data_IF_626485096915
#
_entry.id   IF_626485096915
#
_cell.length_a   1.000
_cell.length_b   1.000
_cell.length_c   1.000
_cell.angle_alpha   90.00
_cell.angle_beta   90.00
_cell.angle_gamma   90.00
#
_symmetry.space_group_name_H-M   'P 1'
#
loop_
_entity.id
_entity.type
_entity.pdbx_description
1 polymer ?
#
# COMPACT_ATOMS: atom_id res chain seq x y z
N UNK A 1 -14.38 -11.42 19.29
CA UNK A 1 -13.63 -12.42 18.55
C UNK A 1 -11.95 -12.67 18.72
N UNK A 2 -11.55 -13.80 18.84
CA UNK A 2 -10.34 -14.20 19.09
C UNK A 2 -9.60 -13.95 17.92
N UNK A 3 -8.41 -13.62 17.52
CA UNK A 3 -7.95 -13.26 16.37
C UNK A 3 -6.26 -13.65 16.30
N UNK A 4 -6.15 -14.53 15.64
CA UNK A 4 -4.42 -14.68 15.01
C UNK A 4 -3.83 -14.13 13.97
N UNK A 5 -3.21 -13.40 13.65
CA UNK A 5 -2.27 -12.58 13.49
C UNK A 5 -1.03 -12.69 12.62
N UNK A 6 -0.89 -13.36 11.91
CA UNK A 6 0.74 -13.39 10.95
C UNK A 6 1.33 -12.99 9.83
N UNK A 7 2.46 -12.17 10.41
CA UNK A 7 2.59 -11.18 9.43
C UNK A 7 2.32 -10.19 9.46
N UNK A 8 2.23 -9.67 11.12
CA UNK A 8 1.56 -8.77 11.44
C UNK A 8 1.69 -6.94 11.12
N UNK A 9 3.23 -7.07 10.78
CA UNK A 9 3.34 -5.93 10.62
C UNK A 9 3.26 -4.30 11.47
N UNK A 10 2.31 -3.40 11.20
CA UNK A 10 2.31 -2.29 11.98
C UNK A 10 0.52 -3.10 12.16
N UNK A 11 0.20 -4.06 12.90
CA UNK A 11 -1.20 -4.27 12.67
C UNK A 11 -2.08 -3.78 12.36
N UNK A 12 -2.26 -3.50 10.49
CA UNK A 12 -3.18 -2.72 10.49
C UNK A 12 -4.55 -3.94 10.45
N UNK A 13 -4.57 -5.09 10.50
CA UNK A 13 -6.09 -5.87 10.79
C UNK A 13 -6.26 -5.66 12.33
N UNK A 14 -5.66 -5.31 13.31
CA UNK A 14 -6.15 -4.99 14.48
C UNK A 14 -7.09 -3.19 14.51
N UNK A 15 -6.20 -2.30 13.76
CA UNK A 15 -7.40 -0.97 13.35
C UNK A 15 -8.50 -1.18 12.57
N UNK A 16 -8.15 -2.42 11.56
CA UNK A 16 -9.26 -2.58 10.76
C UNK A 16 -10.86 -3.13 11.22
N UNK A 17 -10.17 -4.08 11.84
CA UNK A 17 -11.41 -4.77 13.51
C UNK A 17 -12.08 -4.03 14.09
N UNK A 18 -11.18 -2.89 14.57
CA UNK A 18 -11.65 -1.38 14.99
C UNK A 18 -12.69 -0.50 14.34
N UNK A 19 -12.09 -0.24 12.69
CA UNK A 19 -12.88 0.54 12.33
C UNK A 19 -14.55 -0.06 11.65
N UNK A 20 -14.42 -1.67 11.36
CA UNK A 20 -15.56 -2.23 10.89
C UNK A 20 -16.41 -2.55 12.66
N UNK A 21 -16.14 -1.83 13.60
CA UNK A 21 -16.76 -2.07 14.51
C UNK A 21 -16.88 -3.41 15.41
N UNK A 22 -15.87 -4.47 14.83
CA UNK A 22 -16.20 -5.96 15.45
C UNK A 22 -15.17 -5.82 17.07
N UNK A 23 -15.55 -6.35 18.13
CA UNK A 23 -14.95 -5.87 19.31
C UNK A 23 -14.11 -7.28 19.14
N UNK A 24 -12.76 -7.25 19.92
CA UNK A 24 -11.71 -7.89 19.78
C UNK A 24 -11.64 -8.46 21.19
N UNK A 25 -11.43 -9.98 21.66
CA UNK A 25 -11.21 -10.49 22.91
C UNK A 25 -9.86 -10.23 23.17
N UNK A 26 -8.95 -11.24 22.02
CA UNK A 26 -7.65 -11.63 22.07
C UNK A 26 -7.61 -11.23 20.86
N UNK A 27 -6.03 -10.61 20.58
CA UNK A 27 -5.26 -10.83 19.42
C UNK A 27 -3.68 -11.15 19.71
N UNK A 28 -3.73 -12.10 18.71
CA UNK A 28 -2.33 -12.85 19.14
C UNK A 28 -1.67 -12.72 17.58
N UNK A 29 -0.30 -11.75 17.52
CA UNK A 29 0.91 -11.38 16.36
C UNK A 29 1.95 -11.78 16.40
N UNK A 30 2.35 -12.78 14.99
CA UNK A 30 3.90 -13.07 14.71
C UNK A 30 4.22 -12.14 13.74
N UNK A 31 5.33 -11.05 14.42
CA UNK A 31 6.04 -10.08 14.07
C UNK A 31 7.42 -10.20 14.19
N UNK A 32 8.71 -10.45 13.33
CA UNK A 32 9.99 -10.15 13.79
C UNK A 32 10.50 -8.79 13.16
N UNK A 33 10.01 -8.04 12.88
CA UNK A 33 10.42 -6.78 12.41
C UNK A 33 10.01 -6.22 13.54
N UNK A 34 11.22 -5.72 14.32
CA UNK A 34 11.23 -4.68 15.78
C UNK A 34 10.79 -3.20 15.71
N UNK A 35 10.71 -2.84 14.68
CA UNK A 35 10.55 -1.33 14.26
C UNK A 35 8.58 -1.20 14.14
N UNK A 36 8.11 -2.80 13.24
CA UNK A 36 6.50 -2.55 13.06
C UNK A 36 6.12 -3.47 14.26
N UNK A 37 6.48 -3.96 15.37
CA UNK A 37 6.53 -4.51 16.79
C UNK A 37 6.54 -3.39 17.77
N UNK A 38 7.49 -2.49 18.04
CA UNK A 38 7.29 -0.96 18.55
C UNK A 38 6.44 -0.08 17.74
N UNK A 39 5.62 -0.22 16.76
CA UNK A 39 4.54 1.16 15.94
C UNK A 39 3.26 -0.08 16.73
N UNK A 40 3.61 -1.00 16.34
CA UNK A 40 2.15 -1.60 17.00
C UNK A 40 2.23 -1.35 18.67
N UNK A 41 2.78 -2.30 19.34
CA UNK A 41 2.84 -2.08 20.93
C UNK A 41 2.25 -0.53 21.41
N UNK A 42 3.15 0.81 20.92
CA UNK A 42 2.44 1.67 20.98
C UNK A 42 1.13 2.29 20.71
N UNK A 43 0.07 1.45 19.67
CA UNK A 43 -0.94 1.55 19.37
C UNK A 43 -1.77 0.77 19.75
N UNK A 44 -1.28 -0.25 20.31
CA UNK A 44 -2.07 -1.38 20.66
C UNK A 44 -1.47 -2.11 21.72
N UNK A 45 -1.09 -1.85 22.98
CA UNK A 45 -0.15 -2.39 23.83
C UNK A 45 -1.13 -3.60 24.45
N UNK A 46 -2.04 -3.95 24.04
CA UNK A 46 -3.22 -5.49 24.42
C UNK A 46 -2.89 -6.01 23.57
N UNK A 47 -2.14 -6.07 22.32
CA UNK A 47 -1.81 -7.50 21.27
C UNK A 47 -0.28 -8.06 22.03
N UNK A 48 -0.61 -9.47 22.00
CA UNK A 48 0.68 -10.33 22.37
C UNK A 48 1.22 -10.59 21.21
N UNK A 49 2.56 -10.66 21.12
CA UNK A 49 3.32 -10.50 20.28
C UNK A 49 4.55 -12.05 20.52
N UNK A 50 4.45 -12.88 19.57
CA UNK A 50 4.74 -14.25 19.41
C UNK A 50 6.01 -14.33 18.92
N UNK A 51 6.89 -13.42 17.99
CA UNK A 51 7.57 -13.76 17.64
C UNK A 51 7.47 -14.33 16.40
N UNK A 52 9.02 -14.73 15.62
CA UNK A 52 8.76 -15.68 14.40
C UNK A 52 8.30 -16.41 13.93
N UNK A 53 7.00 -16.56 12.88
CA UNK A 53 6.31 -17.42 12.78
C UNK A 53 6.75 -19.24 12.78
N UNK A 54 7.96 -19.43 12.02
CA UNK A 54 8.20 -20.96 12.00
C UNK A 54 8.76 -21.34 13.39
N UNK A 55 8.77 -20.31 14.49
CA UNK A 55 8.75 -21.49 16.13
C UNK A 55 7.45 -21.10 16.46
N UNK A 56 6.25 -20.93 16.04
CA UNK A 56 4.98 -20.71 16.71
C UNK A 56 4.66 -22.17 16.71
N UNK A 57 4.26 -22.77 18.19
CA UNK A 57 2.87 -23.61 18.19
C UNK A 57 1.59 -23.01 18.06
N UNK A 58 0.94 -23.52 16.84
CA UNK A 58 -0.72 -22.67 16.60
C UNK A 58 -1.48 -23.75 17.23
N UNK A 59 -1.52 -24.91 17.96
CA UNK A 59 -2.51 -25.96 18.09
C UNK A 59 -2.86 -25.26 19.63
N UNK A 60 -1.96 -24.03 19.88
CA UNK A 60 -2.58 -23.20 21.43
C UNK A 60 -3.87 -22.21 20.86
N UNK A 61 -3.70 -21.73 20.07
CA UNK A 61 -4.75 -21.22 19.49
C UNK A 61 -5.95 -21.56 18.96
N UNK A 62 -6.48 -22.90 19.38
CA UNK A 62 -7.64 -23.68 19.23
C UNK A 62 -8.88 -23.08 19.29
N UNK A 63 -9.48 -22.40 18.39
CA UNK A 63 -11.23 -21.50 18.63
C UNK A 63 -11.44 -20.97 18.47
N UNK A 64 -10.10 -19.87 17.88
CA UNK A 64 -10.02 -19.04 17.56
C UNK A 64 -11.14 -18.60 16.58
N UNK A 65 -11.34 -17.13 16.17
CA UNK A 65 -12.60 -17.00 15.32
C UNK A 65 -11.75 -16.61 13.72
N UNK A 66 -10.77 -15.82 13.74
CA UNK A 66 -10.28 -15.63 12.43
C UNK A 66 -8.64 -15.40 12.44
N UNK A 67 -8.14 -16.05 11.25
CA UNK A 67 -6.50 -15.70 11.36
C UNK A 67 -6.58 -14.62 10.43
N UNK A 68 -5.72 -14.16 10.48
CA UNK A 68 -4.91 -13.14 9.06
C UNK A 68 -3.77 -13.41 8.85
N UNK A 69 -3.65 -12.63 7.56
CA UNK A 69 -2.06 -13.00 7.06
C UNK A 69 -1.74 -11.98 6.19
N UNK A 70 -0.83 -12.05 5.74
CA UNK A 70 -0.20 -11.20 4.47
C UNK A 70 1.57 -11.73 4.13
N UNK A 71 1.91 -12.50 3.66
CA UNK A 71 3.24 -13.09 3.50
C UNK A 71 4.07 -11.92 2.74
N UNK A 72 5.46 -12.11 3.29
CA UNK A 72 6.39 -11.22 2.97
C UNK A 72 6.40 -11.54 0.94
N UNK A 73 6.00 -10.47 0.41
CA UNK A 73 5.40 -10.25 -1.15
C UNK A 73 7.02 -9.88 -1.52
N UNK A 74 7.97 -9.97 -1.48
CA UNK A 74 9.45 -9.47 -1.91
C UNK A 74 10.01 -10.14 -2.83
N UNK A 75 9.56 -11.76 -2.38
CA UNK A 75 9.77 -13.07 -3.03
C UNK A 75 9.32 -13.21 -4.46
N UNK A 76 8.57 -12.66 -4.23
CA UNK A 76 7.22 -12.80 -5.92
C UNK A 76 6.88 -11.71 -6.81
N UNK A 77 7.68 -10.57 -6.35
CA UNK A 77 6.90 -9.49 -6.70
C UNK A 77 7.83 -8.99 -8.25
N UNK A 78 6.79 -8.43 -9.14
CA UNK A 78 7.91 -8.02 -10.29
C UNK A 78 8.75 -7.17 -10.42
N UNK A 79 8.47 -6.20 -9.21
CA UNK A 79 10.04 -5.44 -9.03
C UNK A 79 11.17 -6.31 -8.53
N UNK A 80 11.06 -7.70 -8.03
CA UNK A 80 12.35 -8.30 -7.94
C UNK A 80 12.98 -8.82 -9.60
N UNK A 81 14.19 -8.41 -9.85
CA UNK A 81 14.90 -8.99 -11.01
C UNK A 81 14.59 -10.67 -10.80
N UNK A 82 14.77 -11.30 -9.66
CA UNK A 82 14.88 -12.63 -9.81
C UNK A 82 14.08 -13.39 -8.78
N UNK A 83 12.71 -12.91 -9.12
CA UNK A 83 11.64 -13.51 -8.27
C UNK A 83 11.18 -14.75 -8.45
N UNK A 84 10.71 -15.50 -7.60
CA UNK A 84 9.91 -16.85 -7.22
C UNK A 84 8.96 -17.08 -8.14
N UNK A 85 8.79 -18.14 -9.32
CA UNK A 85 7.93 -18.36 -10.48
C UNK A 85 7.31 -20.07 -9.63
N UNK A 86 7.77 -20.54 -8.73
CA UNK A 86 7.51 -22.45 -8.30
C UNK A 86 7.35 -22.00 -6.65
N UNK A 87 7.07 -22.78 -6.20
CA UNK A 87 6.38 -23.22 -5.29
C UNK A 87 7.22 -23.72 -4.22
N UNK A 88 8.91 -23.73 -4.10
CA UNK A 88 9.90 -24.15 -3.81
C UNK A 88 10.46 -23.01 -2.81
N UNK A 89 10.34 -21.48 -2.97
CA UNK A 89 11.12 -20.74 -2.53
C UNK A 89 10.65 -20.45 -1.23
N UNK A 90 11.47 -19.45 -0.47
CA UNK A 90 11.04 -18.70 0.99
C UNK A 90 9.58 -18.03 1.14
N UNK A 91 9.43 -17.62 -0.28
CA UNK A 91 7.57 -17.06 0.20
C UNK A 91 6.85 -17.90 0.19
N UNK A 92 7.02 -19.29 -0.50
CA UNK A 92 6.23 -20.28 -0.45
C UNK A 92 6.41 -20.54 0.54
N UNK A 93 7.49 -20.59 1.49
CA UNK A 93 7.55 -21.75 2.79
C UNK A 93 6.67 -21.21 3.58
N UNK A 94 6.94 -19.15 3.92
CA UNK A 94 6.16 -18.00 4.32
C UNK A 94 4.13 -18.79 4.69
N UNK A 95 4.07 -18.95 3.51
CA UNK A 95 2.67 -19.20 3.05
C UNK A 95 2.44 -20.63 3.62
N UNK A 96 3.23 -21.41 3.32
CA UNK A 96 2.89 -22.88 4.30
C UNK A 96 2.79 -22.52 5.99
N UNK A 97 3.31 -21.67 6.57
CA UNK A 97 2.78 -21.74 7.73
C UNK A 97 1.83 -20.55 8.02
N UNK A 98 1.53 -20.29 7.46
CA UNK A 98 -0.27 -19.63 7.38
C UNK A 98 -0.80 -20.40 6.85
N UNK A 99 -0.74 -21.91 6.55
CA UNK A 99 -1.87 -22.89 6.41
C UNK A 99 -1.69 -23.67 7.01
N UNK A 100 -0.89 -24.17 7.80
CA UNK A 100 0.17 -24.60 9.26
C UNK A 100 -1.04 -24.26 10.57
N UNK A 101 -0.63 -22.67 10.38
CA UNK A 101 -2.03 -21.89 11.24
C UNK A 101 -2.77 -21.94 11.41
N UNK A 102 -3.65 -21.77 10.54
CA UNK A 102 -5.17 -22.54 9.81
C UNK A 102 -5.51 -23.68 10.15
N UNK A 103 -4.92 -24.81 9.51
CA UNK A 103 -5.10 -25.93 10.58
C UNK A 103 -5.08 -26.47 11.52
N UNK A 104 -4.09 -26.02 11.96
CA UNK A 104 -3.61 -26.18 13.60
C UNK A 104 -4.88 -25.42 14.13
N UNK A 105 -4.99 -24.22 14.51
CA UNK A 105 -6.01 -23.26 14.90
C UNK A 105 -7.49 -23.52 15.14
N UNK A 106 -7.57 -24.03 13.81
CA UNK A 106 -9.45 -24.20 13.63
C UNK A 106 -10.03 -22.73 13.24
N UNK A 107 -9.11 -22.12 13.17
CA UNK A 107 -9.85 -20.40 12.62
C UNK A 107 -10.99 -20.68 11.61
N UNK A 108 -12.43 -19.73 12.13
CA UNK A 108 -13.66 -20.38 11.34
C UNK A 108 -13.44 -19.19 10.19
N UNK A 109 -12.89 -18.32 10.47
CA UNK A 109 -12.28 -17.33 9.03
C UNK A 109 -11.26 -16.89 8.91
N UNK A 110 -10.89 -16.73 7.76
CA UNK A 110 -9.18 -16.21 7.53
C UNK A 110 -9.30 -15.52 5.94
N UNK A 111 -8.42 -14.90 6.76
CA UNK A 111 -8.05 -13.35 5.43
C UNK A 111 -6.50 -13.37 5.25
N UNK A 112 -6.23 -13.95 4.15
CA UNK A 112 -4.86 -13.58 3.48
C UNK A 112 -4.61 -12.79 2.34
N UNK A 113 -3.64 -11.97 2.72
CA UNK A 113 -3.09 -11.31 1.60
C UNK A 113 -1.76 -11.23 0.43
N UNK A 114 -2.09 -11.13 -0.42
CA UNK A 114 -0.69 -10.62 -1.48
C UNK A 114 -0.72 -9.78 -2.67
N UNK A 115 0.75 -9.64 -3.38
CA UNK A 115 0.44 -8.98 -4.41
C UNK A 115 -0.42 -9.30 -5.71
N UNK A 116 -1.07 -8.42 -6.39
CA UNK A 116 -1.50 -8.58 -7.30
C UNK A 116 -0.32 -9.47 -8.58
N UNK A 117 0.71 -8.82 -8.67
CA UNK A 117 1.56 -9.64 -9.56
C UNK A 117 2.87 -10.95 -9.51
N UNK A 118 1.91 -11.69 -8.23
CA UNK A 118 2.32 -12.63 -8.04
C UNK A 118 2.43 -13.78 -9.36
N UNK A 119 3.41 -14.75 -9.81
CA UNK A 119 3.25 -15.42 -10.66
C UNK A 119 1.66 -16.53 -10.97
N UNK A 120 1.48 -16.62 -12.05
CA UNK A 120 -0.40 -17.75 -12.36
C UNK A 120 0.50 -19.02 -11.24
N UNK A 121 1.52 -19.38 -11.38
CA UNK A 121 1.69 -20.91 -10.81
C UNK A 121 1.09 -21.10 -9.37
N UNK A 122 1.69 -19.89 -8.72
CA UNK A 122 1.56 -19.45 -7.29
C UNK A 122 0.27 -19.01 -6.75
N UNK A 123 -0.37 -18.19 -7.49
CA UNK A 123 -2.06 -18.36 -6.88
C UNK A 123 -2.28 -19.34 -7.59
N UNK A 124 -2.20 -20.36 -8.01
CA UNK A 124 -3.17 -20.95 -9.12
C UNK A 124 -3.29 -22.22 -7.48
N UNK A 125 -2.31 -22.67 -7.01
CA UNK A 125 -1.58 -23.37 -5.70
C UNK A 125 -2.11 -22.51 -4.56
N UNK A 126 -2.17 -21.16 -4.13
CA UNK A 126 -2.69 -20.89 -2.98
C UNK A 126 -4.00 -20.96 -3.53
N UNK A 127 -5.03 -20.79 -4.30
CA UNK A 127 -6.08 -21.05 -4.57
C UNK A 127 -6.59 -22.32 -3.95
N UNK A 128 -5.75 -23.44 -4.73
CA UNK A 128 -5.95 -25.10 -4.47
C UNK A 128 -5.94 -25.39 -2.95
N UNK A 129 -4.86 -25.05 -2.58
CA UNK A 129 -4.74 -25.08 -0.81
C UNK A 129 -5.79 -24.39 -0.35
N UNK A 130 -5.76 -22.94 -0.12
CA UNK A 130 -7.27 -22.54 0.58
C UNK A 130 -8.53 -22.34 0.26
N UNK A 131 -8.88 -23.18 -0.85
CA UNK A 131 -10.13 -24.03 -1.59
C UNK A 131 -10.85 -22.46 -2.19
N UNK A 132 -10.31 -21.17 -2.22
CA UNK A 132 -11.11 -20.08 -2.59
C UNK A 132 -10.47 -19.21 -3.47
N UNK A 133 -11.06 -18.63 -4.68
CA UNK A 133 -10.45 -18.10 -5.55
C UNK A 133 -10.05 -16.60 -5.21
N UNK A 134 -9.17 -15.82 -5.84
CA UNK A 134 -8.30 -14.77 -5.24
C UNK A 134 -9.87 -13.26 -5.45
N UNK A 135 -9.92 -12.40 -4.66
CA UNK A 135 -10.65 -10.97 -4.90
C UNK A 135 -9.41 -9.99 -5.00
N UNK A 136 -9.79 -9.50 -6.28
CA UNK A 136 -8.55 -8.45 -6.73
C UNK A 136 -9.41 -7.33 -6.16
N UNK A 137 -8.66 -6.55 -5.71
CA UNK A 137 -9.28 -4.85 -5.07
C UNK A 137 -8.08 -4.48 -5.42
N UNK A 138 -8.50 -3.15 -5.78
CA UNK A 138 -7.44 -1.68 -5.76
C UNK A 138 -7.93 -0.65 -4.32
N UNK A 139 -6.93 -0.45 -3.77
CA UNK A 139 -6.97 0.50 -3.01
C UNK A 139 -7.69 2.35 -3.48
N UNK A 140 -7.34 2.15 -5.01
CA UNK A 140 -7.75 3.34 -5.59
C UNK A 140 -9.31 3.72 -5.09
N UNK A 141 -9.82 2.50 -5.03
CA UNK A 141 -11.48 2.80 -4.34
C UNK A 141 -11.66 3.45 -3.44
N UNK A 142 -10.41 2.90 -1.97
CA UNK A 142 -10.61 4.05 -1.07
C UNK A 142 -9.82 4.96 -0.08
N UNK A 143 -8.54 5.04 -1.37
CA UNK A 143 -7.46 5.73 -0.82
C UNK A 143 -7.11 6.73 -2.18
N UNK A 144 -5.77 7.64 -2.02
CA UNK A 144 -5.42 8.32 -2.97
C UNK A 144 -3.96 7.72 -3.95
N UNK A 145 -4.14 5.97 -3.31
CA UNK A 145 -3.27 5.27 -3.82
C UNK A 145 -3.60 4.53 -5.07
N UNK A 146 -2.58 4.23 -6.18
CA UNK A 146 -2.80 2.88 -7.35
C UNK A 146 -2.31 1.71 -6.77
N UNK A 147 -2.94 0.79 -5.66
CA UNK A 147 -2.63 -0.62 -4.82
C UNK A 147 -3.14 -1.76 -5.57
N UNK A 148 -2.90 -2.34 -6.42
CA UNK A 148 -3.80 -3.82 -6.29
C UNK A 148 -3.29 -4.67 -5.70
N UNK A 149 -4.02 -5.63 -5.12
CA UNK A 149 -3.97 -6.66 -4.14
C UNK A 149 -5.03 -7.93 -4.37
N UNK A 150 -4.42 -9.26 -4.26
CA UNK A 150 -5.24 -10.41 -3.94
C UNK A 150 -5.51 -10.69 -2.59
N UNK A 151 -6.50 -10.77 -2.49
CA UNK A 151 -6.88 -11.68 -1.21
C UNK A 151 -8.19 -12.93 -1.37
N UNK A 152 -7.59 -13.74 -0.61
CA UNK A 152 -7.99 -15.40 -0.68
C UNK A 152 -8.83 -14.78 0.98
N UNK A 153 -9.92 -15.79 0.80
CA UNK A 153 -11.04 -15.39 1.98
C UNK A 153 -11.91 -16.30 1.99
N UNK A 154 -12.18 -17.18 3.35
CA UNK A 154 -13.55 -17.64 3.59
C UNK A 154 -15.05 -16.90 3.95
N UNK A 155 -14.91 -15.22 4.22
CA UNK A 155 -15.67 -14.27 4.49
C UNK A 155 -16.60 -14.31 3.51
N UNK A 156 -17.65 -13.97 3.33
CA UNK A 156 -18.65 -14.30 2.39
C UNK A 156 -19.14 -12.60 1.92
N UNK A 157 -17.75 -12.39 1.22
CA UNK A 157 -17.40 -11.10 0.47
C UNK A 157 -19.14 -10.87 -0.43
N UNK A 158 -19.61 -9.91 -0.34
CA UNK A 158 -20.88 -9.48 -0.94
C UNK A 158 -21.10 -8.45 -2.00
N UNK A 159 -19.98 -7.37 -1.57
CA UNK A 159 -19.95 -6.00 -2.56
C UNK A 159 -18.39 -5.78 -2.65
N UNK A 160 -17.73 -4.90 -3.34
CA UNK A 160 -16.28 -4.13 -3.58
C UNK A 160 -16.99 -2.78 -2.55
N UNK A 161 -15.92 -2.11 -2.24
CA UNK A 161 -15.96 -0.71 -1.96
C UNK A 161 -16.62 0.11 -3.01
N UNK A 162 -17.01 1.19 -2.26
CA UNK A 162 -17.47 2.43 -3.34
C UNK A 162 -16.49 3.01 -3.78
N UNK A 163 -16.31 3.69 -4.76
CA UNK A 163 -15.27 5.29 -5.01
C UNK A 163 -15.35 6.06 -3.96
N UNK A 164 -14.44 6.46 -3.32
CA UNK A 164 -14.60 7.69 -2.55
C UNK A 164 -14.23 9.02 -3.09
N UNK A 165 -13.17 8.46 -4.35
CA UNK A 165 -13.01 10.13 -5.46
C UNK A 165 -11.84 10.48 -4.99
N UNK A 166 -11.49 10.33 -4.04
CA UNK A 166 -10.09 10.64 -3.37
C UNK A 166 -8.77 10.88 -4.30
N UNK A 167 -7.94 12.23 -4.34
CA UNK A 167 -7.07 11.93 -5.44
C UNK A 167 -5.77 12.42 -4.27
N UNK A 168 -4.76 12.43 -4.78
CA UNK A 168 -3.29 12.29 -4.59
C UNK A 168 -3.34 14.07 -3.43
N UNK A 169 -3.94 15.16 -4.28
CA UNK A 169 -3.91 16.56 -3.59
C UNK A 169 -5.05 16.69 -2.38
N UNK A 170 -5.70 15.56 -1.54
CA UNK A 170 -6.71 15.19 -1.03
C UNK A 170 -5.99 15.11 0.38
N UNK A 171 -4.80 14.03 0.46
CA UNK A 171 -4.38 13.58 1.85
C UNK A 171 -2.60 13.79 1.61
N UNK A 172 -2.55 15.43 0.45
CA UNK A 172 -1.62 16.30 0.86
C UNK A 172 -1.35 17.14 2.36
N UNK A 173 -0.34 17.12 3.13
CA UNK A 173 -0.06 18.09 4.50
C UNK A 173 0.13 19.35 3.93
N UNK A 174 -0.67 20.44 4.46
CA UNK A 174 -0.88 21.76 4.27
C UNK A 174 0.68 22.55 5.38
N UNK A 175 1.13 23.40 4.58
CA UNK A 175 2.25 24.17 5.33
C UNK A 175 3.67 23.39 5.65
N UNK A 176 3.77 22.48 4.48
CA UNK A 176 5.24 21.73 4.83
C UNK A 176 6.07 23.07 4.64
N UNK A 177 6.97 23.11 5.65
CA UNK A 177 8.32 24.12 6.06
C UNK A 177 9.18 23.70 4.77
N UNK A 178 9.64 24.94 3.94
CA UNK A 178 10.56 24.99 3.01
C UNK A 178 12.11 24.66 3.32
N UNK A 179 12.32 24.60 4.66
CA UNK A 179 13.34 24.45 5.32
C UNK A 179 13.62 22.55 5.73
N UNK A 180 12.72 22.25 5.30
CA UNK A 180 13.06 20.36 5.54
C UNK A 180 13.97 20.13 4.78
N UNK A 181 15.23 19.82 3.83
CA UNK A 181 16.21 19.95 2.80
C UNK A 181 16.38 18.67 2.94
N UNK A 182 15.43 17.53 3.47
CA UNK A 182 15.78 16.02 3.17
C UNK A 182 14.14 15.61 2.28
N UNK A 183 13.11 16.22 1.76
CA UNK A 183 12.05 15.88 0.83
C UNK A 183 12.49 16.82 -0.49
N UNK A 184 13.27 18.00 -0.18
CA UNK A 184 13.27 18.37 -1.62
C UNK A 184 14.96 18.33 -2.42
N UNK A 185 14.41 17.78 -3.88
CA UNK A 185 16.08 17.60 -4.47
C UNK A 185 16.98 19.11 -3.79
N UNK A 186 17.39 19.13 -3.43
CA UNK A 186 18.82 19.92 -3.18
C UNK A 186 20.02 19.31 -4.21
N UNK A 187 20.71 19.82 -5.09
CA UNK A 187 21.84 19.91 -5.62
C UNK A 187 23.15 20.38 -4.26
N UNK A 188 24.21 19.43 -4.12
CA UNK A 188 24.60 19.07 -3.31
C UNK A 188 25.93 19.88 -4.32
N UNK A 189 26.25 21.16 -3.97
CA UNK A 189 27.45 21.89 -4.55
C UNK A 189 28.75 21.95 -2.84
N UNK A 190 29.46 21.67 -2.95
CA UNK A 190 30.64 22.05 -1.86
C UNK A 190 31.00 23.88 -1.51
N UNK A 191 30.82 23.56 -0.70
CA UNK A 191 31.24 25.23 -0.32
C UNK A 191 30.31 26.30 0.21
N UNK A 192 28.56 25.46 0.19
CA UNK A 192 27.56 26.47 0.52
C UNK A 192 27.44 26.87 1.48
N UNK A 193 27.58 28.41 2.14
CA UNK A 193 27.18 29.15 3.15
C UNK A 193 26.26 29.94 3.10
N UNK A 194 25.57 30.14 3.99
CA UNK A 194 24.53 30.53 4.58
C UNK A 194 23.86 31.75 3.95
N UNK A 195 24.49 32.96 3.38
CA UNK A 195 24.58 34.34 2.70
C UNK A 195 23.96 33.93 1.10
N UNK A 196 24.58 32.62 0.72
CA UNK A 196 24.09 31.99 -0.85
C UNK A 196 22.49 31.59 -0.84
N UNK A 197 22.02 31.46 0.35
CA UNK A 197 20.21 30.98 0.46
C UNK A 197 19.75 32.36 0.35
N UNK A 198 20.00 33.41 0.60
CA UNK A 198 19.01 34.84 1.53
C UNK A 198 19.59 35.44 0.39
N UNK A 199 20.62 36.06 -0.77
CA UNK A 199 20.60 36.50 -1.45
C UNK A 199 20.36 36.57 -2.95
N UNK A 200 20.26 34.71 -2.99
CA UNK A 200 20.26 34.82 -4.52
C UNK A 200 19.40 34.21 -5.55
N UNK A 201 17.92 34.83 -4.80
CA UNK A 201 15.86 34.26 -4.81
C UNK A 201 16.41 33.15 -5.62
N UNK A 202 16.61 31.87 -4.91
CA UNK A 202 17.21 30.49 -6.24
C UNK A 202 16.13 30.12 -7.05
N UNK A 203 16.50 30.39 -7.95
CA UNK A 203 15.17 30.86 -9.15
C UNK A 203 14.35 29.72 -9.54
N UNK A 204 13.34 30.17 -9.91
CA UNK A 204 11.61 29.54 -10.95
C UNK A 204 12.36 28.96 -11.50
N UNK A 205 12.07 27.61 -11.55
CA UNK A 205 12.28 26.49 -12.20
C UNK A 205 10.95 26.65 -13.42
N UNK A 206 11.43 27.61 -15.10
CA UNK A 206 10.57 27.19 -15.73
C UNK A 206 10.71 25.52 -16.55
N UNK A 207 9.32 25.19 -16.08
CA UNK A 207 9.67 23.73 -16.53
C UNK A 207 8.85 24.56 -18.13
N UNK A 208 9.70 24.41 -18.83
CA UNK A 208 9.22 23.94 -20.50
C UNK A 208 8.04 22.70 -20.54
N UNK A 209 6.99 22.87 -21.36
CA UNK A 209 6.18 22.06 -21.26
C UNK A 209 7.30 20.85 -22.55
N UNK A 210 7.70 20.21 -21.64
CA UNK A 210 8.50 18.67 -22.73
C UNK A 210 7.12 18.39 -23.54
N UNK A 211 6.68 18.44 -24.56
CA UNK A 211 5.85 18.01 -25.81
C UNK A 211 5.69 16.03 -25.32
N UNK A 212 4.60 15.74 -24.80
CA UNK A 212 4.73 14.15 -24.96
C UNK A 212 4.42 14.14 -26.36
N UNK A 213 5.55 13.43 -27.07
CA UNK A 213 5.64 12.69 -27.86
C UNK A 213 7.33 12.34 -28.41
N UNK A 214 7.80 11.65 -27.81
CA UNK A 214 8.87 11.04 -29.16
C UNK A 214 8.22 9.64 -29.81
N UNK A 215 7.56 10.54 -30.67
CA UNK A 215 6.96 9.42 -31.90
C UNK A 215 7.97 9.39 -32.90
N UNK A 216 8.44 8.11 -33.11
CA UNK A 216 8.81 7.92 -34.70
C UNK A 216 8.60 6.93 -35.10
N UNK A 217 7.28 7.23 -36.08
CA UNK A 217 6.49 6.54 -36.76
C UNK A 217 5.97 7.36 -38.00
N UNK A 218 5.27 7.15 -39.59
CA UNK A 218 4.25 8.49 -39.92
C UNK A 218 3.18 7.78 -39.43
N UNK A 219 2.20 8.39 -39.30
CA UNK A 219 0.88 8.63 -39.99
C UNK A 219 -0.31 7.84 -38.91
N UNK A 220 -1.44 8.89 -38.63
CA UNK A 220 -2.62 9.03 -37.72
C UNK A 220 -3.32 9.08 -36.56
N UNK A 221 -3.38 10.29 -35.99
CA UNK A 221 -3.86 10.98 -35.05
C UNK A 221 -5.00 9.57 -34.31
N UNK A 222 -4.99 9.10 -33.31
CA UNK A 222 -6.08 8.80 -32.77
C UNK A 222 -6.46 9.76 -31.69
N UNK A 223 -7.96 9.30 -32.26
CA UNK A 223 -8.80 10.36 -31.04
C UNK A 223 -8.81 9.65 -29.56
N UNK A 224 -8.42 10.80 -28.61
CA UNK A 224 -8.49 10.60 -27.02
C UNK A 224 -10.10 10.50 -26.94
N UNK A 225 -10.32 9.26 -26.38
CA UNK A 225 -11.96 9.26 -26.07
C UNK A 225 -12.02 10.11 -24.90
N UNK A 226 -13.12 11.39 -25.19
CA UNK A 226 -13.76 11.98 -24.09
C UNK A 226 -14.49 11.15 -23.46
N UNK A 227 -13.95 10.66 -22.40
CA UNK A 227 -14.50 10.12 -21.29
C UNK A 227 -14.95 11.31 -20.63
N UNK A 228 -16.09 12.07 -20.07
CA UNK A 228 -16.16 13.36 -18.82
C UNK A 228 -16.21 12.32 -17.78
N UNK A 229 -14.58 12.69 -16.99
CA UNK A 229 -14.88 12.70 -15.82
C UNK A 229 -13.19 13.34 -15.51
N UNK A 230 -13.55 14.62 -14.59
CA UNK A 230 -12.21 15.65 -14.68
C UNK A 230 -11.13 14.83 -13.95
N UNK A 231 -10.32 15.28 -14.66
CA UNK A 231 -8.87 15.12 -14.51
C UNK A 231 -7.90 13.70 -14.01
N UNK A 232 -7.92 12.87 -14.73
CA UNK A 232 -7.02 12.32 -15.02
C UNK A 232 -7.61 10.86 -15.77
N UNK A 233 -6.19 10.42 -15.90
CA UNK A 233 -6.24 9.13 -17.16
C UNK A 233 -6.80 8.07 -15.93
N UNK A 234 -7.89 7.35 -16.36
CA UNK A 234 -9.02 6.26 -15.90
C UNK A 234 -8.65 5.31 -16.64
N UNK A 235 -8.44 4.02 -15.36
CA UNK A 235 -8.25 2.65 -15.69
C UNK A 235 -9.75 2.17 -15.44
N UNK A 236 -10.44 1.21 -16.35
CA UNK A 236 -10.92 0.24 -16.51
C UNK A 236 -10.53 -0.73 -15.25
N UNK A 237 -11.27 -0.61 -14.10
CA UNK A 237 -11.52 -2.12 -13.28
C UNK A 237 -12.50 -2.90 -14.03
N UNK A 238 -12.34 -4.38 -14.52
CA UNK A 238 -13.51 -5.10 -14.70
C UNK A 238 -13.34 -6.00 -13.64
N UNK A 239 -14.70 -6.28 -12.71
CA UNK A 239 -14.04 -7.54 -11.80
C UNK A 239 -15.02 -9.15 -12.62
N UNK A 240 -14.15 -9.86 -12.94
CA UNK A 240 -14.48 -11.46 -13.73
C UNK A 240 -15.19 -11.81 -12.24
N UNK A 241 -16.37 -11.88 -12.17
CA UNK A 241 -17.31 -12.47 -10.85
C UNK A 241 -18.25 -12.31 -10.64
N UNK A 242 -18.56 -10.72 -10.85
CA UNK A 242 -20.09 -9.94 -10.12
C UNK A 242 -20.54 -9.31 -11.50
N UNK A 243 -21.99 -9.66 -11.80
CA UNK A 243 -22.46 -9.36 -13.05
C UNK A 243 -23.27 -7.50 -12.33
N UNK A 244 -22.27 -7.19 -12.42
CA UNK A 244 -23.01 -5.33 -12.79
C UNK A 244 -21.83 -4.49 -12.19
N UNK A 245 -20.65 -4.09 -12.96
CA UNK A 245 -20.43 -2.78 -12.49
C UNK A 245 -18.88 -2.97 -12.76
N UNK A 246 -18.77 -2.23 -14.25
CA UNK A 246 -17.41 -1.10 -15.07
C UNK A 246 -16.93 0.10 -13.75
N UNK A 247 -16.07 -0.40 -13.21
CA UNK A 247 -15.78 0.62 -12.10
C UNK A 247 -14.21 1.19 -12.45
N UNK A 248 -14.43 2.88 -13.10
CA UNK A 248 -13.31 3.42 -13.73
C UNK A 248 -12.51 4.12 -12.36
N UNK A 249 -11.73 3.88 -12.36
CA UNK A 249 -10.66 4.72 -10.94
C UNK A 249 -9.74 5.55 -11.89
N UNK A 250 -9.43 6.40 -10.46
CA UNK A 250 -8.36 7.39 -11.42
C UNK A 250 -6.82 6.86 -11.05
N UNK A 251 -5.88 7.13 -12.59
CA UNK A 251 -4.49 6.78 -12.45
C UNK A 251 -3.45 7.39 -11.63
N UNK A 252 -2.10 6.84 -11.57
CA UNK A 252 -1.16 7.71 -11.42
C UNK A 252 -0.67 8.55 -12.83
N UNK A 253 -0.68 9.90 -13.02
CA UNK A 253 -0.77 10.91 -14.13
C UNK A 253 1.04 11.35 -13.90
N UNK A 254 1.70 10.47 -14.44
CA UNK A 254 2.93 10.72 -14.96
C UNK A 254 3.27 11.99 -15.66
N UNK A 255 3.55 13.47 -15.05
CA UNK A 255 4.11 14.52 -15.68
C UNK A 255 5.73 14.13 -16.42
N UNK A 256 6.69 13.46 -15.99
CA UNK A 256 7.75 13.58 -16.10
C UNK A 256 9.10 12.72 -15.44
N UNK A 257 10.06 12.60 -15.75
CA UNK A 257 11.16 11.71 -15.17
C UNK A 257 12.63 12.31 -15.55
N UNK A 258 13.41 12.25 -14.32
CA UNK A 258 15.01 12.83 -14.87
C UNK A 258 15.71 11.57 -14.75
N UNK A 259 17.35 11.13 -15.35
CA UNK A 259 17.52 10.45 -15.79
C UNK A 259 17.47 9.38 -16.63
N UNK A 260 17.29 8.32 -16.48
CA UNK A 260 17.20 6.92 -17.36
C UNK A 260 15.44 6.38 -17.23
N UNK A 261 14.30 7.35 -16.00
CA UNK A 261 13.43 6.92 -15.89
C UNK A 261 13.35 5.87 -15.14
N UNK A 262 14.16 5.49 -14.26
CA UNK A 262 13.98 4.40 -13.32
C UNK A 262 12.48 4.20 -12.35
N UNK A 263 12.42 3.33 -11.61
CA UNK A 263 11.36 3.66 -10.81
C UNK A 263 11.16 4.43 -9.98
N UNK A 264 12.41 4.88 -8.77
CA UNK A 264 12.33 6.19 -8.29
C UNK A 264 13.13 7.38 -9.12
N UNK A 265 12.46 7.39 -10.56
CA UNK A 265 13.07 8.59 -10.89
C UNK A 265 12.32 9.07 -12.21
N UNK A 266 10.45 9.01 -11.26
CA UNK A 266 9.48 9.41 -12.17
C UNK A 266 8.81 10.55 -11.16
N UNK A 267 8.00 11.31 -11.79
CA UNK A 267 6.96 12.46 -11.51
C UNK A 267 6.31 12.36 -11.88
N UNK A 268 5.09 12.66 -10.81
CA UNK A 268 3.73 12.65 -10.93
C UNK A 268 3.20 13.83 -10.47
N UNK A 269 1.62 13.99 -11.22
CA UNK A 269 1.05 15.06 -10.60
C UNK A 269 0.25 14.73 -9.68
N UNK A 270 -0.65 15.59 -8.95
CA UNK A 270 -1.17 15.40 -7.74
C UNK A 270 -2.40 15.45 -7.78
N UNK A 271 -2.93 15.69 -8.99
CA UNK A 271 -4.42 15.67 -9.26
C UNK A 271 -4.45 14.24 -9.75
N UNK A 272 -4.05 12.71 -10.04
CA UNK A 272 -3.94 11.96 -10.18
C UNK A 272 -4.11 10.66 -8.80
N UNK A 273 -3.45 9.34 -9.02
CA UNK A 273 -3.62 8.97 -7.78
C UNK A 273 -1.57 8.61 -7.59
N UNK A 274 -1.57 8.58 -6.44
CA UNK A 274 0.05 7.81 -6.13
C UNK A 274 0.11 6.81 -6.66
N UNK A 275 1.12 6.16 -7.01
CA UNK A 275 2.13 5.09 -7.13
C UNK A 275 2.00 4.18 -5.93
N UNK A 276 2.18 3.22 -6.13
CA UNK A 276 2.31 1.73 -5.01
C UNK A 276 3.69 2.45 -4.24
N UNK A 277 3.31 2.20 -2.75
CA UNK A 277 4.25 2.74 -1.84
C UNK A 277 5.23 1.08 -2.16
N UNK A 278 6.77 1.48 -1.81
CA UNK A 278 7.81 0.09 -1.96
C UNK A 278 8.26 0.46 -0.45
N UNK A 279 8.51 -0.71 0.24
CA UNK A 279 9.21 -1.19 1.04
C UNK A 279 11.20 -1.07 0.94
N UNK A 280 11.17 -1.65 -0.62
CA UNK A 280 12.49 -1.78 -0.58
C UNK A 280 13.17 -0.74 -1.53
N UNK A 281 12.13 0.02 -2.05
CA UNK A 281 12.28 1.09 -3.10
C UNK A 281 13.61 1.97 -3.25
N UNK A 282 14.82 1.88 -4.19
CA UNK A 282 15.81 3.04 -4.46
C UNK A 282 15.63 3.97 -4.95
N UNK A 283 16.64 4.82 -5.43
CA UNK A 283 16.48 6.45 -6.23
C UNK A 283 16.11 7.72 -5.58
N UNK A 284 16.20 8.41 -5.73
CA UNK A 284 15.85 10.01 -5.01
C UNK A 284 14.24 10.09 -4.96
N UNK A 285 13.14 9.33 -5.55
CA UNK A 285 11.78 8.81 -5.16
C UNK A 285 12.07 7.73 -4.46
N UNK A 286 12.63 6.91 -4.29
CA UNK A 286 12.56 5.77 -2.90
C UNK A 286 11.42 6.06 -2.32
N UNK A 287 11.04 4.74 -2.20
CA UNK A 287 9.42 4.32 -1.67
C UNK A 287 7.93 5.38 -2.01
N UNK A 288 8.02 6.66 -2.00
CA UNK A 288 7.01 6.91 -2.58
C UNK A 288 6.59 7.18 -4.02
N UNK A 289 7.91 7.14 -4.90
CA UNK A 289 7.66 8.57 -6.00
C UNK A 289 8.21 9.71 -5.49
N UNK A 290 7.96 10.23 -6.44
CA UNK A 290 8.34 12.02 -6.83
C UNK A 290 7.02 12.85 -7.15
N UNK A 291 6.53 13.58 -6.79
CA UNK A 291 5.49 14.51 -6.95
C UNK A 291 5.60 16.38 -7.13
N UNK A 292 5.56 16.22 -8.24
CA UNK A 292 4.74 18.31 -8.47
C UNK A 292 3.92 18.83 -7.69
N UNK A 293 4.40 18.95 -6.66
CA UNK A 293 3.41 19.73 -5.70
C UNK A 293 3.42 21.31 -6.04
N UNK A 294 2.06 22.01 -6.49
CA UNK A 294 2.44 23.30 -6.09
C UNK A 294 2.38 24.02 -5.20
N UNK A 295 2.41 25.22 -5.19
CA UNK A 295 2.56 26.22 -3.96
C UNK A 295 1.62 27.00 -4.17
N UNK A 296 1.67 28.35 -2.77
CA UNK A 296 0.28 28.86 -2.75
C UNK A 296 0.56 30.55 -3.73
N UNK A 297 2.02 30.83 -4.13
CA UNK A 297 2.09 31.60 -4.60
C UNK A 297 2.95 31.19 -6.22
N UNK A 298 2.01 30.08 -6.70
CA UNK A 298 2.35 30.14 -7.88
C UNK A 298 3.73 29.13 -8.61
N UNK A 299 4.24 28.90 -7.67
CA UNK A 299 5.32 27.88 -8.04
C UNK A 299 5.41 26.70 -7.46
N UNK A 300 6.29 25.91 -7.74
CA UNK A 300 6.34 23.88 -6.96
C UNK A 300 7.42 23.78 -7.26
N UNK A 301 7.29 22.52 -5.95
CA UNK A 301 8.25 21.84 -5.79
C UNK A 301 7.54 20.33 -6.10
N UNK A 302 9.30 19.93 -6.54
CA UNK A 302 9.20 18.20 -6.98
C UNK A 302 10.05 17.73 -5.80
N UNK A 303 9.20 17.22 -5.26
CA UNK A 303 9.36 16.11 -3.51
C UNK A 303 8.96 14.69 -3.35
N UNK A 304 9.08 14.04 -2.00
CA UNK A 304 8.93 12.76 -2.06
C UNK A 304 7.55 13.49 -1.17
N UNK A 305 6.72 12.12 -0.87
CA UNK A 305 5.60 12.62 0.17
C UNK A 305 6.33 11.99 1.54
N UNK A 306 5.77 12.64 2.35
CA UNK A 306 6.26 12.47 4.11
C UNK A 306 5.41 11.48 4.16
N UNK A 307 5.74 11.14 5.33
CA UNK A 307 5.70 9.96 6.35
C UNK A 307 4.11 10.04 6.81
N UNK A 308 3.14 11.56 6.84
CA UNK A 308 2.16 11.13 7.43
C UNK A 308 1.24 11.10 5.91
N UNK A 309 1.41 12.05 5.03
CA UNK A 309 1.09 11.72 3.85
C UNK A 309 0.91 10.56 2.89
N UNK A 310 2.19 9.59 3.15
CA UNK A 310 2.42 8.20 3.08
C UNK A 310 1.27 7.37 4.16
N UNK A 311 0.84 7.48 5.30
CA UNK A 311 0.44 7.09 6.27
C UNK A 311 -0.97 7.23 6.18
N UNK A 312 -1.55 8.30 5.45
CA UNK A 312 -2.80 8.99 4.66
C UNK A 312 -3.00 8.00 3.50
N UNK A 313 -2.14 7.39 2.71
CA UNK A 313 -2.68 6.56 1.33
C UNK A 313 -2.89 4.95 1.95
N UNK A 314 -2.03 4.58 3.14
CA UNK A 314 -2.59 3.73 3.61
C UNK A 314 -4.47 3.71 4.49
N UNK A 315 -4.82 4.81 4.66
CA UNK A 315 -5.54 4.89 5.41
C UNK A 315 -5.04 4.91 6.84
N UNK A 316 -3.71 5.14 7.03
CA UNK A 316 -3.74 4.69 8.77
C UNK A 316 -4.23 6.81 9.10
N UNK A 317 -4.65 6.54 10.72
CA UNK A 317 -4.38 8.18 11.02
C UNK A 317 -2.92 8.62 11.33
N UNK A 318 -3.13 9.80 10.88
CA UNK A 318 -2.05 10.84 11.33
C UNK A 318 -1.08 10.38 12.55
N UNK A 319 0.34 10.32 12.30
CA UNK A 319 1.35 9.69 13.19
C UNK A 319 1.69 8.44 13.69
N UNK A 320 0.42 7.43 12.62
CA UNK A 320 0.41 6.06 13.37
C UNK A 320 1.69 5.34 13.16
N UNK A 321 2.54 5.49 12.56
CA UNK A 321 4.12 4.97 12.79
C UNK A 321 5.38 5.94 13.03
N UNK A 322 4.81 7.27 14.14
CA UNK A 322 5.43 8.14 14.68
C UNK A 322 6.54 7.28 15.92
N UNK A 323 7.41 7.42 16.27
CA UNK A 323 8.48 6.93 17.28
C UNK A 323 9.21 6.27 16.13
N UNK A 324 9.58 5.83 15.35
CA UNK A 324 10.60 5.29 14.50
C UNK A 324 11.38 6.05 13.60
N UNK A 325 12.20 5.93 13.16
CA UNK A 325 12.84 6.62 12.03
C UNK A 325 12.11 6.65 11.10
N UNK A 326 12.55 8.22 10.09
CA UNK A 326 11.79 8.14 8.33
C UNK A 326 11.76 6.88 7.75
N UNK A 327 13.19 6.43 7.46
CA UNK A 327 13.36 5.20 6.71
C UNK A 327 12.94 4.21 7.11
N UNK A 328 12.84 4.16 8.26
CA UNK A 328 11.61 2.56 8.67
C UNK A 328 10.27 2.66 8.52
N UNK A 329 9.80 3.72 9.26
CA UNK A 329 8.47 4.40 8.72
C UNK A 329 7.72 4.39 7.09
N UNK A 330 8.59 4.49 6.18
CA UNK A 330 8.19 4.38 5.06
C UNK A 330 8.31 2.62 4.63
N UNK A 331 9.15 1.91 5.54
CA UNK A 331 9.28 0.64 5.12
C UNK A 331 7.79 -0.24 5.44
N UNK A 332 7.65 -0.16 6.77
CA UNK A 332 6.53 -0.33 7.41
C UNK A 332 5.11 -0.05 6.93
N UNK A 333 4.87 1.03 6.28
CA UNK A 333 4.01 1.81 5.75
C UNK A 333 3.67 1.07 4.40
N UNK A 334 5.07 0.86 3.50
CA UNK A 334 5.11 -0.24 2.35
C UNK A 334 4.75 -1.18 2.10
N UNK A 335 4.95 -2.11 3.19
CA UNK A 335 4.33 -3.44 3.40
C UNK A 335 2.79 -3.35 4.27
N UNK A 336 3.04 -2.25 4.83
CA UNK A 336 1.19 -2.55 5.38
C UNK A 336 0.11 -2.37 4.63
N UNK A 337 -1.03 -2.97 4.89
CA UNK A 337 -2.46 -3.00 4.44
C UNK A 337 -3.05 -1.34 4.45
N UNK A 338 -3.75 -1.17 3.11
CA UNK A 338 -4.73 -0.37 2.86
C UNK A 338 -6.12 -0.51 3.99
N UNK A 339 -6.18 0.09 5.04
CA UNK A 339 -6.92 -0.35 6.50
C UNK A 339 -8.49 -0.26 5.92
N UNK A 340 -8.52 0.84 5.36
CA UNK A 340 -10.39 0.76 4.69
C UNK A 340 -10.47 -0.45 3.63
N UNK A 341 -9.70 -0.79 3.43
CA UNK A 341 -9.68 -2.60 1.93
C UNK A 341 -10.31 -3.50 3.23
N UNK A 342 -9.47 -3.49 4.17
CA UNK A 342 -9.20 -4.86 5.40
C UNK A 342 -10.94 -4.35 5.94
N UNK A 343 -11.00 -2.97 6.49
CA UNK A 343 -12.37 -2.86 7.39
C UNK A 343 -13.16 -3.21 6.18
N UNK A 344 -13.50 -2.93 5.22
CA UNK A 344 -14.42 -3.15 4.04
C UNK A 344 -14.52 -4.99 3.88
N UNK A 345 -13.97 -5.63 4.11
CA UNK A 345 -13.58 -6.91 3.48
C UNK A 345 -14.03 -7.71 5.32
N UNK A 346 -13.55 -7.25 6.67
CA UNK A 346 -14.15 -7.84 7.30
C UNK A 346 -15.66 -7.07 7.97
N UNK A 347 -15.90 -6.35 7.22
CA UNK A 347 -16.80 -5.91 7.42
C UNK A 347 -18.75 -7.28 7.09
N UNK A 348 -18.26 -7.98 6.39
CA UNK A 348 -18.99 -9.18 6.23
C UNK A 348 -18.89 -10.43 6.82
N UNK A 349 -18.08 -10.08 7.75
CA UNK A 349 -18.13 -11.34 9.14
C UNK A 349 -19.50 -11.27 9.72
N UNK A 350 -19.79 -12.49 9.40
CA UNK A 350 -21.23 -12.48 10.70
C UNK A 350 -21.28 -12.30 11.82
N UNK A 351 -22.22 -11.46 12.28
CA UNK A 351 -22.37 -11.42 13.61
C UNK A 351 -22.11 -12.18 14.64
N UNK A 352 -21.49 -12.61 15.41
CA UNK A 352 -21.07 -13.96 16.51
C UNK A 352 -22.58 -13.65 17.01
N UNK A 353 -23.30 -14.99 16.86
CA UNK A 353 -24.58 -15.12 17.65
C UNK A 353 -24.38 -15.04 19.38
N UNK A 354 -24.83 -13.66 19.87
CA UNK A 354 -24.52 -13.61 20.89
C UNK A 354 -25.59 -14.54 21.61
N UNK A 355 -25.62 -15.73 22.28
CA UNK A 355 -25.64 -16.58 23.23
C UNK A 355 -25.67 -15.78 25.07
N UNK A 356 -27.39 -15.35 24.94
CA UNK A 356 -27.66 -14.16 25.68
C UNK A 356 -27.83 -15.55 26.85
#
# INVERSE_FOLDING_TARGET
>A
MKVLSLFDGISCGMLALQRAGIPVECYDAFEIDKYAVTVSKRNFPVIVHHGNVYDGDFTQFKGYDLLLGGSPCTYWSIAKKDREIDCNGEGFRLFKEYVRALEESGCKYFLYENNYSVHQNIKDEITKVLGVEPIMINSALVSAQNRKRCYWTNIPFTSFPEDKGILLKDVLESGVAWQDKSYCMTASYDGAVLFNTLERKQRTMVAEPIPINTYQGTDKSRTVMAGYHKYGEATIIKNSGFNGGTTAIATPVRIGQYGKGGQGQRIYSVIGKSVTLSANGGGQGAKTGLYKIDLPDGDYVIRKLTPIEAERLQTLPDNYTEGISKTQRYKCIGNGWTVDVIAHILSFLPESECVI
#
